data_IF_056639892323
#
_entry.id   IF_056639892323
#
_cell.length_a   1.000
_cell.length_b   1.000
_cell.length_c   1.000
_cell.angle_alpha   90.00
_cell.angle_beta   90.00
_cell.angle_gamma   90.00
#
_symmetry.space_group_name_H-M   'P 1'
#
loop_
_entity.id
_entity.type
_entity.pdbx_description
1 polymer ?
#
# COMPACT_ATOMS: atom_id res chain seq x y z
N UNK A 1 1.84 -31.77 8.48
CA UNK A 1 2.89 -30.60 8.36
C UNK A 1 1.72 -29.55 9.13
N UNK A 2 2.44 -28.60 9.83
CA UNK A 2 1.43 -27.54 10.54
C UNK A 2 0.57 -26.84 9.81
N UNK A 3 -0.82 -26.14 10.00
CA UNK A 3 -1.27 -24.98 8.75
C UNK A 3 -0.50 -24.00 9.22
N UNK A 4 -0.09 -23.46 7.71
CA UNK A 4 0.44 -21.63 7.62
C UNK A 4 -0.71 -20.56 8.03
N UNK A 5 -0.17 -19.65 8.37
CA UNK A 5 -0.99 -18.37 8.36
C UNK A 5 -0.88 -17.34 7.90
N UNK A 6 -1.12 -17.38 6.56
CA UNK A 6 -1.68 -15.56 6.09
C UNK A 6 -2.22 -14.35 6.34
N UNK A 7 -1.67 -13.56 6.79
CA UNK A 7 -2.16 -12.57 7.23
C UNK A 7 -2.10 -11.33 6.76
N UNK A 8 -3.31 -10.60 6.06
CA UNK A 8 -3.21 -9.78 5.18
C UNK A 8 -3.49 -8.47 5.77
N UNK A 9 -3.49 -6.89 5.00
CA UNK A 9 -4.10 -6.20 5.73
C UNK A 9 -5.39 -5.76 5.37
N UNK A 10 -6.37 -4.81 6.33
CA UNK A 10 -7.76 -4.89 6.29
C UNK A 10 -8.12 -4.00 5.03
N UNK A 11 -7.10 -3.36 4.57
CA UNK A 11 -7.39 -2.18 3.17
C UNK A 11 -7.51 -3.12 1.98
N UNK A 12 -7.37 -4.57 2.13
CA UNK A 12 -7.62 -5.52 1.04
C UNK A 12 -8.65 -6.67 1.15
N UNK A 13 -9.21 -6.87 2.67
CA UNK A 13 -10.03 -7.95 3.15
C UNK A 13 -10.95 -6.91 3.23
N UNK A 14 -10.96 -5.67 4.47
CA UNK A 14 -12.03 -5.16 4.73
C UNK A 14 -13.64 -5.44 4.11
N UNK A 15 -13.68 -5.74 2.63
CA UNK A 15 -14.70 -5.70 2.17
C UNK A 15 -14.98 -6.69 0.78
N UNK A 16 -14.13 -7.60 0.95
CA UNK A 16 -13.61 -8.73 -0.32
C UNK A 16 -12.79 -9.65 0.69
N UNK A 17 -12.87 -10.21 1.93
CA UNK A 17 -12.06 -11.80 2.37
C UNK A 17 -12.21 -12.57 1.38
N UNK A 18 -13.36 -12.81 0.69
CA UNK A 18 -13.73 -14.21 -0.11
C UNK A 18 -12.58 -14.21 -1.09
N UNK A 19 -11.90 -13.27 -1.88
CA UNK A 19 -10.96 -13.20 -2.99
C UNK A 19 -9.73 -13.65 -2.52
N UNK A 20 -9.37 -13.63 -0.93
CA UNK A 20 -8.31 -13.62 -0.08
C UNK A 20 -8.41 -15.65 -0.15
N UNK A 21 -9.58 -15.88 0.80
CA UNK A 21 -10.04 -17.67 0.74
C UNK A 21 -9.57 -18.47 -0.48
N UNK A 22 -10.07 -17.65 -1.58
CA UNK A 22 -9.80 -18.35 -3.11
C UNK A 22 -8.25 -18.75 -3.13
N UNK A 23 -7.48 -17.05 -2.84
CA UNK A 23 -6.08 -17.53 -2.80
C UNK A 23 -5.70 -18.40 -2.05
N UNK A 24 -5.86 -18.63 -0.67
CA UNK A 24 -5.19 -19.11 0.30
C UNK A 24 -5.32 -21.00 -0.08
N UNK A 25 -7.06 -21.14 -0.69
CA UNK A 25 -7.10 -22.73 -1.20
C UNK A 25 -6.46 -22.82 -2.75
N UNK A 26 -6.42 -21.69 -3.37
CA UNK A 26 -5.25 -22.21 -4.54
C UNK A 26 -4.01 -22.75 -4.04
N UNK A 27 -3.51 -21.38 -3.07
CA UNK A 27 -1.64 -21.40 -2.57
C UNK A 27 -1.70 -23.21 -1.64
N UNK A 28 -3.07 -23.60 -1.25
CA UNK A 28 -2.50 -24.86 -0.91
C UNK A 28 -2.27 -26.01 -1.12
N UNK A 29 -3.27 -25.88 -2.20
CA UNK A 29 -3.12 -27.19 -3.47
C UNK A 29 -1.87 -27.27 -4.07
N UNK A 30 -0.99 -26.06 -4.72
CA UNK A 30 -0.40 -26.01 -5.39
C UNK A 30 0.96 -26.34 -4.20
N UNK A 31 0.86 -25.64 -3.60
CA UNK A 31 2.34 -25.99 -2.40
C UNK A 31 1.92 -27.22 -2.08
N UNK A 32 1.05 -28.10 -1.97
CA UNK A 32 0.56 -28.96 -0.97
C UNK A 32 1.12 -28.86 0.14
N UNK A 33 0.39 -27.77 0.72
CA UNK A 33 1.25 -27.28 2.48
C UNK A 33 -0.22 -26.76 3.05
N UNK A 34 -1.30 -26.63 4.11
CA UNK A 34 -2.32 -26.21 4.14
C UNK A 34 -2.25 -24.74 4.84
N UNK A 35 -2.46 -23.42 4.13
CA UNK A 35 -2.54 -22.48 4.38
C UNK A 35 -3.98 -21.56 4.55
N UNK A 36 -3.62 -21.14 5.44
CA UNK A 36 -4.99 -20.13 6.21
C UNK A 36 -5.08 -18.92 6.04
N UNK A 37 -6.54 -18.49 5.52
CA UNK A 37 -6.05 -16.77 5.60
C UNK A 37 -6.39 -16.64 7.39
N UNK A 38 -6.03 -15.44 7.41
CA UNK A 38 -5.93 -14.74 9.21
C UNK A 38 -6.42 -13.21 8.46
N UNK A 39 -7.47 -12.80 8.92
CA UNK A 39 -7.89 -11.33 8.65
C UNK A 39 -7.93 -10.38 9.86
N UNK A 40 -7.32 -9.21 9.92
CA UNK A 40 -7.27 -8.17 10.64
C UNK A 40 -8.60 -7.36 10.82
N UNK A 41 -9.15 -6.93 11.86
CA UNK A 41 -10.23 -5.92 11.85
C UNK A 41 -9.73 -4.16 11.65
N UNK A 42 -8.44 -4.13 11.62
CA UNK A 42 -8.25 -3.06 11.34
C UNK A 42 -6.45 -2.78 11.61
N UNK A 43 -5.96 -1.45 11.25
CA UNK A 43 -4.66 -1.57 10.80
C UNK A 43 -3.88 -1.52 12.39
N UNK A 44 -4.50 -1.30 13.14
CA UNK A 44 -3.50 -1.45 14.85
C UNK A 44 -3.95 -2.93 15.22
N UNK A 45 -4.93 -3.72 14.96
CA UNK A 45 -4.84 -5.25 14.95
C UNK A 45 -3.63 -6.13 14.17
N UNK A 46 -3.98 -5.57 13.19
CA UNK A 46 -2.68 -5.85 11.90
C UNK A 46 -1.17 -5.75 12.34
N UNK A 47 -1.15 -4.59 12.96
CA UNK A 47 0.23 -4.29 13.52
C UNK A 47 0.53 -5.35 14.80
N UNK A 48 -0.39 -5.69 15.77
CA UNK A 48 -0.54 -6.19 16.99
C UNK A 48 0.14 -7.69 16.41
N UNK A 49 -0.12 -8.08 15.19
CA UNK A 49 -0.20 -9.80 15.07
C UNK A 49 0.98 -9.70 13.80
N UNK A 50 1.31 -8.81 12.85
CA UNK A 50 2.02 -9.39 11.84
C UNK A 50 3.17 -10.18 12.13
N UNK A 51 3.54 -10.35 13.49
CA UNK A 51 5.24 -10.59 13.60
C UNK A 51 4.44 -12.15 13.96
N UNK A 52 3.48 -12.54 14.32
CA UNK A 52 2.88 -14.05 14.50
C UNK A 52 2.70 -14.82 13.02
N UNK A 53 2.45 -13.69 12.17
CA UNK A 53 1.89 -14.25 10.69
C UNK A 53 2.97 -15.64 10.33
N UNK A 54 3.19 -16.26 9.86
CA UNK A 54 3.47 -16.89 8.96
C UNK A 54 4.42 -16.73 7.37
N UNK A 55 3.35 -16.15 6.88
CA UNK A 55 3.57 -15.51 5.46
C UNK A 55 2.38 -14.03 5.72
N UNK A 56 3.23 -13.29 4.97
CA UNK A 56 2.33 -11.42 5.63
C UNK A 56 2.07 -11.12 3.98
N UNK A 57 1.00 -10.40 3.64
CA UNK A 57 0.92 -9.66 2.76
C UNK A 57 0.65 -8.34 3.32
N UNK A 58 1.76 -7.75 3.50
CA UNK A 58 1.64 -6.47 4.11
C UNK A 58 2.24 -5.28 3.02
N UNK A 59 1.67 -4.10 3.85
CA UNK A 59 1.27 -2.36 3.15
C UNK A 59 2.95 -1.90 3.38
N UNK A 60 2.77 -0.50 2.71
CA UNK A 60 4.66 -0.65 2.76
C UNK A 60 5.57 0.02 3.73
N UNK A 61 4.73 0.50 4.68
CA UNK A 61 5.16 0.74 5.95
C UNK A 61 5.35 -0.36 6.90
N UNK A 62 4.45 -1.28 7.11
CA UNK A 62 4.52 -2.75 7.63
C UNK A 62 5.47 -3.59 7.02
N UNK A 63 5.57 -3.73 5.71
CA UNK A 63 6.59 -4.65 4.87
C UNK A 63 7.87 -4.32 5.58
N UNK A 64 8.52 -2.65 5.53
CA UNK A 64 9.58 -2.22 5.82
C UNK A 64 9.93 -2.76 7.34
N UNK A 65 8.56 -2.50 8.15
CA UNK A 65 9.29 -2.81 9.88
C UNK A 65 9.16 -4.86 9.98
N UNK A 66 8.40 -5.63 8.70
CA UNK A 66 8.74 -6.53 8.84
C UNK A 66 10.17 -7.07 8.41
N UNK A 67 10.29 -6.50 7.65
CA UNK A 67 11.94 -6.71 6.91
C UNK A 67 13.09 -6.58 8.06
N UNK A 68 12.83 -5.24 8.63
CA UNK A 68 13.96 -4.60 9.34
C UNK A 68 14.09 -5.64 10.89
N UNK A 69 12.51 -5.34 11.36
CA UNK A 69 12.09 -5.63 13.12
C UNK A 69 12.55 -6.76 13.13
N UNK A 70 12.13 -8.22 12.01
CA UNK A 70 11.57 -9.19 12.36
C UNK A 70 12.00 -10.31 11.02
N UNK A 71 12.87 -9.53 10.48
CA UNK A 71 13.70 -10.44 9.83
C UNK A 71 12.80 -11.17 8.59
N UNK A 72 11.67 -10.73 7.94
CA UNK A 72 10.59 -11.27 7.50
C UNK A 72 11.48 -10.92 5.75
N UNK A 73 11.36 -12.45 5.04
CA UNK A 73 12.08 -12.22 3.58
C UNK A 73 10.87 -12.22 2.92
N UNK A 74 11.02 -10.78 2.07
CA UNK A 74 10.07 -10.34 1.15
C UNK A 74 10.26 -11.26 -0.16
N UNK A 75 9.29 -11.67 -1.01
CA UNK A 75 9.51 -12.58 -1.93
C UNK A 75 8.63 -12.65 -3.15
N UNK A 76 7.74 -11.64 -3.45
CA UNK A 76 6.65 -10.95 -4.26
C UNK A 76 6.25 -9.40 -3.68
N UNK A 77 6.14 -8.76 -4.99
CA UNK A 77 4.66 -7.83 -4.66
C UNK A 77 4.04 -7.90 -5.88
N UNK A 78 3.34 -7.08 -5.92
CA UNK A 78 1.59 -6.81 -6.89
C UNK A 78 2.73 -6.09 -8.37
N UNK A 79 2.25 -6.59 -9.57
CA UNK A 79 2.90 -6.13 -10.57
C UNK A 79 1.77 -4.79 -11.10
N UNK A 80 3.14 -3.37 -11.26
CA UNK A 80 1.90 -2.50 -11.83
C UNK A 80 1.01 -1.65 -10.79
N UNK A 81 0.88 -2.14 -9.32
CA UNK A 81 0.23 -1.34 -8.46
C UNK A 81 1.37 -0.90 -7.35
N UNK A 82 2.06 0.18 -7.66
CA UNK A 82 2.68 1.39 -6.54
C UNK A 82 1.53 2.15 -6.27
N UNK A 83 2.16 2.18 -4.87
CA UNK A 83 1.62 3.15 -3.78
C UNK A 83 2.28 4.58 -4.55
N UNK A 84 1.22 5.52 -4.48
CA UNK A 84 1.48 6.90 -5.50
C UNK A 84 1.05 8.06 -4.62
N UNK A 85 1.31 8.92 -4.61
CA UNK A 85 0.93 10.58 -4.23
C UNK A 85 0.40 11.39 -4.86
N UNK A 86 -1.10 11.65 -4.77
CA UNK A 86 -1.71 13.05 -5.85
C UNK A 86 -1.58 14.14 -5.04
N UNK A 87 -1.40 15.51 -5.46
CA UNK A 87 -0.94 16.63 -4.93
C UNK A 87 -1.99 17.64 -5.11
N UNK A 88 -3.03 18.03 -5.02
CA UNK A 88 -4.05 18.84 -4.61
C UNK A 88 -4.15 20.09 -3.95
N UNK A 89 -4.68 20.79 -4.36
CA UNK A 89 -5.40 22.20 -3.84
C UNK A 89 -7.00 22.30 -4.20
N UNK A 90 -7.72 23.25 -3.42
CA UNK A 90 -8.92 23.75 -4.32
C UNK A 90 -8.94 24.21 -5.48
N UNK A 91 -9.64 23.56 -6.55
CA UNK A 91 -10.42 24.36 -8.08
C UNK A 91 -10.12 25.68 -8.01
N UNK A 92 -10.63 26.67 -6.95
CA UNK A 92 -10.81 28.09 -7.22
C UNK A 92 -9.18 28.81 -6.66
N UNK A 93 -8.41 28.11 -6.11
CA UNK A 93 -6.91 28.32 -5.92
C UNK A 93 -6.19 28.58 -6.83
N UNK A 94 -6.11 29.86 -8.14
CA UNK A 94 -5.61 29.93 -9.26
C UNK A 94 -4.09 30.05 -8.78
N UNK A 95 -3.14 30.55 -7.61
CA UNK A 95 -2.23 30.03 -7.20
C UNK A 95 -1.71 29.12 -6.92
N UNK A 96 -2.23 28.10 -7.03
CA UNK A 96 -1.58 26.76 -6.43
C UNK A 96 -0.44 26.25 -7.43
N UNK A 97 0.32 25.99 -6.33
CA UNK A 97 1.34 25.48 -7.02
C UNK A 97 2.39 24.25 -5.90
N UNK A 98 3.08 23.51 -6.44
CA UNK A 98 4.24 22.74 -6.35
C UNK A 98 4.89 23.38 -4.81
N UNK A 99 5.15 24.65 -5.48
CA UNK A 99 6.04 25.38 -4.09
C UNK A 99 5.13 25.80 -3.28
N UNK A 100 3.41 26.01 -3.36
CA UNK A 100 2.79 26.91 -2.37
C UNK A 100 2.89 25.83 -1.15
N UNK A 101 3.10 24.46 -1.26
CA UNK A 101 3.35 23.77 -0.22
C UNK A 101 4.23 24.26 1.31
N UNK A 102 4.82 25.42 0.79
CA UNK A 102 5.87 25.64 1.50
C UNK A 102 5.38 26.43 2.69
N UNK A 103 5.18 26.37 3.68
CA UNK A 103 4.67 26.91 5.21
C UNK A 103 3.06 26.96 4.79
N UNK A 104 2.62 25.97 3.97
CA UNK A 104 1.34 26.05 3.95
C UNK A 104 0.29 24.67 4.99
N UNK A 105 -0.67 24.62 5.11
CA UNK A 105 -1.62 23.80 5.95
C UNK A 105 -1.53 22.76 4.77
N UNK A 106 -1.20 21.44 5.23
CA UNK A 106 -1.50 19.93 4.12
C UNK A 106 -2.83 19.27 5.09
N UNK A 107 -4.01 19.16 4.19
CA UNK A 107 -4.93 18.09 4.06
C UNK A 107 -4.75 17.12 4.09
N UNK A 108 -4.76 15.81 4.75
CA UNK A 108 -4.40 14.59 4.67
C UNK A 108 -4.97 13.47 5.06
N UNK A 109 -5.10 12.09 4.86
CA UNK A 109 -5.17 10.87 5.61
C UNK A 109 -4.32 10.81 6.66
N UNK A 110 -4.68 10.33 7.83
CA UNK A 110 -3.69 10.25 9.12
C UNK A 110 -2.90 8.89 8.80
N UNK A 111 -1.83 8.91 8.98
CA UNK A 111 -0.73 7.51 9.18
C UNK A 111 -0.77 6.72 8.02
N UNK A 112 -1.06 7.44 6.82
CA UNK A 112 -1.04 6.45 5.34
C UNK A 112 0.41 6.50 4.63
N UNK A 113 0.45 5.28 3.62
CA UNK A 113 2.03 5.45 2.63
C UNK A 113 1.57 7.13 1.99
N UNK A 114 0.59 6.98 1.30
CA UNK A 114 0.41 8.38 0.46
C UNK A 114 1.26 9.19 1.41
N UNK A 115 0.36 9.91 2.58
CA UNK A 115 0.88 10.92 3.42
C UNK A 115 2.45 10.55 3.54
N UNK A 116 3.12 9.72 3.47
CA UNK A 116 4.40 9.60 4.22
C UNK A 116 4.89 10.16 3.10
N UNK A 117 4.65 9.55 1.71
CA UNK A 117 5.08 9.33 0.61
C UNK A 117 5.54 10.86 -0.01
N UNK A 118 4.49 11.45 0.22
CA UNK A 118 4.19 13.27 0.00
C UNK A 118 4.92 13.90 0.56
N UNK A 119 4.82 13.45 1.58
CA UNK A 119 5.81 14.40 2.80
C UNK A 119 7.55 14.82 2.27
N UNK A 120 8.06 12.67 1.82
CA UNK A 120 9.00 12.86 1.97
C UNK A 120 9.86 13.77 0.55
N UNK A 121 8.62 13.13 -0.73
CA UNK A 121 8.89 13.85 -2.08
C UNK A 121 9.09 15.34 -2.00
N UNK A 122 7.62 16.07 -0.90
CA UNK A 122 8.18 17.40 -1.18
C UNK A 122 9.86 17.79 -0.13
N UNK A 123 10.29 17.18 0.99
CA UNK A 123 11.04 17.54 1.85
C UNK A 123 12.73 17.19 0.83
N UNK A 124 12.29 16.29 -0.52
CA UNK A 124 13.73 15.70 -1.18
C UNK A 124 13.77 17.36 -1.73
N UNK A 125 12.77 18.05 -2.12
CA UNK A 125 12.69 19.12 -3.02
C UNK A 125 12.99 20.57 -2.23
N UNK A 126 13.15 20.21 -0.59
CA UNK A 126 13.59 21.32 0.59
C UNK A 126 12.21 22.43 0.44
N UNK A 127 10.91 21.51 0.48
CA UNK A 127 9.71 22.36 0.22
C UNK A 127 9.05 21.66 1.98
N UNK A 128 8.89 22.52 3.02
CA UNK A 128 8.14 22.30 3.63
C UNK A 128 6.98 22.75 3.74
N UNK A 129 5.68 21.99 4.65
CA UNK A 129 4.70 22.38 5.03
C UNK A 129 4.72 22.87 6.67
N UNK A 130 4.40 23.91 7.06
CA UNK A 130 3.88 24.34 8.33
C UNK A 130 3.39 23.07 9.10
N UNK A 131 1.77 23.25 8.91
CA UNK A 131 1.11 22.12 9.42
C UNK A 131 0.53 21.00 8.61
N UNK A 132 0.18 20.18 9.51
CA UNK A 132 -0.27 18.41 8.82
C UNK A 132 -1.39 17.99 9.02
N UNK A 133 -2.50 17.93 9.24
CA UNK A 133 -4.24 17.86 9.22
C UNK A 133 -4.58 17.18 8.51
N UNK A 134 -4.45 15.98 9.75
CA UNK A 134 -4.54 14.47 9.57
C UNK A 134 -6.45 14.11 9.97
N UNK A 135 -7.19 13.78 8.77
CA UNK A 135 -8.36 13.22 8.82
C UNK A 135 -8.39 11.44 8.68
N UNK A 136 -9.64 11.02 9.08
CA UNK A 136 -10.34 9.74 8.89
C UNK A 136 -10.43 9.11 7.78
N UNK A 137 -9.84 9.11 6.84
CA UNK A 137 -10.14 8.49 5.74
C UNK A 137 -9.77 9.22 4.27
N UNK A 138 -10.44 9.18 3.07
CA UNK A 138 -9.47 10.17 1.66
C UNK A 138 -11.19 11.07 1.47
N UNK A 139 -12.15 10.68 1.77
CA UNK A 139 -13.47 11.50 1.96
C UNK A 139 -13.40 12.61 2.66
N UNK A 140 -13.12 12.17 3.82
CA UNK A 140 -12.86 13.75 4.81
C UNK A 140 -11.54 14.37 4.72
N UNK A 141 -10.66 13.98 4.05
CA UNK A 141 -9.55 15.02 3.17
C UNK A 141 -10.40 15.88 2.45
N UNK A 142 -10.87 15.28 1.24
CA UNK A 142 -11.87 15.70 -0.02
C UNK A 142 -12.76 16.78 0.78
N UNK A 143 -13.61 16.49 1.87
CA UNK A 143 -14.74 17.43 2.39
C UNK A 143 -13.64 18.90 2.66
N UNK A 144 -12.83 18.29 3.62
CA UNK A 144 -11.92 19.39 4.20
C UNK A 144 -11.04 20.34 3.56
N UNK A 145 -10.86 20.22 2.43
CA UNK A 145 -10.33 20.80 1.19
C UNK A 145 -11.27 21.83 1.04
N UNK A 146 -12.40 21.36 0.35
CA UNK A 146 -13.31 22.31 -0.25
C UNK A 146 -13.93 23.11 0.70
N UNK A 147 -13.95 22.84 2.08
CA UNK A 147 -13.96 23.68 3.47
C UNK A 147 -12.52 24.87 3.58
N UNK A 148 -11.87 24.74 2.92
CA UNK A 148 -10.63 25.60 3.06
C UNK A 148 -9.62 26.05 1.71
N UNK A 149 -9.95 26.98 0.95
CA UNK A 149 -9.46 27.08 -0.44
C UNK A 149 -7.97 27.39 -0.01
N UNK A 150 -7.63 27.26 0.62
CA UNK A 150 -5.94 28.18 0.78
C UNK A 150 -5.15 26.85 1.50
N UNK A 151 -6.11 26.00 1.59
CA UNK A 151 -4.96 24.78 2.57
C UNK A 151 -4.33 23.65 1.00
N UNK A 152 -3.00 22.83 0.79
CA UNK A 152 -3.15 21.93 0.11
C UNK A 152 -3.71 20.17 0.80
N UNK A 153 -3.21 19.43 -0.28
CA UNK A 153 -4.06 17.98 0.39
C UNK A 153 -2.96 17.41 -0.60
N UNK A 154 -2.79 15.96 0.32
CA UNK A 154 -2.65 14.60 -0.60
C UNK A 154 -3.68 13.71 -0.19
N UNK A 155 -3.70 13.36 -1.45
CA UNK A 155 -4.68 12.02 -1.78
C UNK A 155 -3.83 10.91 -2.46
N UNK A 156 -4.21 9.02 -1.66
CA UNK A 156 -3.86 8.34 -2.17
C UNK A 156 -3.97 7.98 -3.94
N UNK A 157 -3.19 8.15 -5.22
CA UNK A 157 -3.86 8.26 -6.19
C UNK A 157 -5.08 7.09 -6.93
N UNK A 158 -4.62 5.99 -6.57
CA UNK A 158 -5.91 4.84 -5.96
C UNK A 158 -7.51 6.01 -6.15
N UNK A 159 -7.40 6.38 -4.41
CA UNK A 159 -8.46 6.69 -4.08
C UNK A 159 -8.23 8.45 -5.30
N UNK A 160 -8.37 9.21 -5.85
CA UNK A 160 -8.05 10.07 -6.39
C UNK A 160 -8.72 9.30 -8.10
N UNK A 161 -8.28 8.90 -8.76
CA UNK A 161 -8.35 7.83 -9.80
C UNK A 161 -9.78 7.64 -10.16
N UNK A 162 -10.24 7.14 -8.68
CA UNK A 162 -11.60 6.45 -8.55
C UNK A 162 -12.63 7.96 -8.02
N UNK A 163 -12.29 9.02 -7.91
CA UNK A 163 -13.23 10.13 -7.67
C UNK A 163 -14.26 10.59 -9.02
N UNK A 164 -15.21 10.54 -9.31
CA UNK A 164 -16.17 10.78 -10.14
C UNK A 164 -16.02 12.50 -10.82
N UNK A 165 -16.32 12.84 -11.97
CA UNK A 165 -15.37 13.65 -12.35
C UNK A 165 -16.33 15.18 -11.77
N UNK A 166 -16.91 15.60 -11.21
CA UNK A 166 -17.42 16.47 -10.46
C UNK A 166 -16.67 16.74 -9.24
N UNK A 167 -16.56 15.38 -8.74
CA UNK A 167 -15.41 15.19 -7.55
C UNK A 167 -13.81 16.22 -7.85
N UNK A 168 -13.40 15.42 -8.99
CA UNK A 168 -12.31 15.87 -9.20
C UNK A 168 -11.74 17.72 -9.69
N UNK A 169 -13.18 18.09 -10.34
CA UNK A 169 -13.39 19.14 -10.87
C UNK A 169 -13.53 20.30 -9.43
N UNK A 170 -13.94 19.92 -8.57
CA UNK A 170 -13.44 20.94 -7.51
C UNK A 170 -12.06 20.95 -6.79
N UNK A 171 -10.84 20.17 -7.40
CA UNK A 171 -10.04 20.03 -7.19
C UNK A 171 -8.78 20.72 -8.30
N UNK A 172 -8.01 21.37 -7.70
CA UNK A 172 -6.44 21.88 -8.99
C UNK A 172 -5.61 20.88 -8.44
N UNK A 173 -5.10 19.76 -9.42
CA UNK A 173 -4.02 18.91 -9.59
C UNK A 173 -3.18 19.45 -10.07
N UNK A 174 -2.14 19.48 -8.74
CA UNK A 174 -0.70 20.31 -9.28
C UNK A 174 0.56 19.33 -9.30
N UNK A 175 0.20 17.75 -8.95
CA UNK A 175 1.21 16.91 -9.81
C UNK A 175 0.61 15.36 -8.97
N UNK A 176 1.49 14.07 -9.97
CA UNK A 176 1.30 13.06 -9.07
C UNK A 176 2.63 12.54 -9.01
N UNK A 177 2.86 11.77 -8.14
CA UNK A 177 4.33 11.28 -8.07
C UNK A 177 4.02 9.63 -9.12
N UNK A 178 5.16 9.34 -9.64
CA UNK A 178 5.12 8.20 -10.44
C UNK A 178 7.05 7.69 -9.96
N UNK A 179 6.63 7.31 -8.86
CA UNK A 179 7.90 6.80 -8.24
C UNK A 179 8.29 5.25 -8.75
N UNK A 180 7.29 4.30 -9.07
CA UNK A 180 7.18 3.23 -9.09
C UNK A 180 7.78 1.82 -8.36
N UNK A 181 7.92 2.43 -6.62
CA UNK A 181 9.13 1.89 -5.98
C UNK A 181 8.24 1.80 -4.36
N UNK A 182 7.39 1.96 -4.56
CA UNK A 182 6.42 1.68 -3.35
C UNK A 182 5.17 0.86 -3.26
N UNK A 183 5.13 -0.46 -3.10
CA UNK A 183 4.66 -1.87 -2.96
C UNK A 183 3.87 -2.33 -1.75
N UNK A 184 3.15 -2.85 -1.81
CA UNK A 184 2.74 -4.03 -0.76
C UNK A 184 3.69 -5.35 -1.06
N UNK A 185 4.03 -6.08 0.04
CA UNK A 185 4.45 -7.08 -0.04
C UNK A 185 4.25 -7.99 0.39
N UNK A 186 4.32 -9.10 -0.84
CA UNK A 186 4.53 -10.78 0.13
C UNK A 186 5.60 -10.83 1.03
N UNK A 187 5.24 -11.60 1.80
CA UNK A 187 6.85 -11.92 2.90
C UNK A 187 6.26 -12.74 4.01
N UNK A 188 7.44 -13.96 4.07
CA UNK A 188 7.64 -15.19 4.65
C UNK A 188 8.44 -14.42 6.05
N UNK A 189 7.79 -15.38 7.16
CA UNK A 189 8.53 -15.09 8.26
C UNK A 189 9.73 -16.39 8.06
N UNK A 190 11.09 -15.78 8.26
CA UNK A 190 12.28 -16.27 8.82
C UNK A 190 12.52 -17.91 8.70
N UNK A 191 11.78 -18.58 9.75
CA UNK A 191 11.58 -19.47 9.76
C UNK A 191 11.26 -20.93 8.97
N UNK A 192 10.46 -20.23 7.86
CA UNK A 192 9.64 -20.91 6.75
C UNK A 192 10.54 -20.53 5.58
N UNK A 193 12.05 -19.74 5.99
CA UNK A 193 13.02 -19.60 5.11
C UNK A 193 12.98 -20.59 3.46
N UNK A 194 13.17 -21.91 3.84
CA UNK A 194 12.83 -23.00 2.91
C UNK A 194 11.20 -23.02 1.84
N UNK A 195 10.41 -22.28 2.66
CA UNK A 195 9.32 -22.30 1.86
C UNK A 195 9.08 -20.98 0.57
N UNK A 196 10.10 -20.02 1.13
CA UNK A 196 9.97 -18.88 0.09
C UNK A 196 10.70 -18.86 -0.90
N UNK A 197 11.56 -19.34 -1.52
CA UNK A 197 11.26 -20.21 -3.04
C UNK A 197 9.91 -20.62 -3.88
N UNK A 198 9.70 -21.78 -2.93
CA UNK A 198 8.31 -22.38 -3.54
C UNK A 198 7.26 -21.50 -3.45
N UNK A 199 7.17 -20.64 -2.66
CA UNK A 199 6.17 -19.91 -2.75
C UNK A 199 6.24 -18.75 -3.62
N UNK A 200 7.21 -18.10 -3.55
CA UNK A 200 7.68 -16.93 -4.87
C UNK A 200 7.55 -17.85 -6.03
N UNK A 201 8.06 -18.87 -6.55
CA UNK A 201 7.86 -19.37 -8.10
C UNK A 201 6.19 -19.56 -8.31
N UNK A 202 5.52 -20.08 -7.09
CA UNK A 202 4.30 -20.12 -7.35
C UNK A 202 3.20 -19.07 -7.62
N UNK A 203 3.60 -18.03 -6.85
CA UNK A 203 3.12 -17.12 -7.20
C UNK A 203 3.68 -16.32 -8.53
N UNK A 204 4.71 -16.35 -8.81
CA UNK A 204 5.16 -15.84 -10.43
C UNK A 204 4.61 -16.77 -11.59
N UNK A 205 4.32 -18.06 -11.59
CA UNK A 205 3.93 -18.97 -12.41
C UNK A 205 1.77 -18.92 -12.37
N UNK A 206 1.23 -18.33 -11.59
CA UNK A 206 -0.36 -18.09 -11.28
C UNK A 206 -0.43 -17.78 -13.06
N UNK A 207 0.09 -17.00 -13.72
CA UNK A 207 -0.48 -16.76 -15.32
C UNK A 207 -0.13 -17.53 -15.91
N UNK A 208 0.53 -18.63 -15.90
CA UNK A 208 0.68 -20.09 -16.37
C UNK A 208 -0.44 -20.93 -16.78
N UNK A 209 -1.91 -20.55 -14.98
CA UNK A 209 -2.88 -21.57 -15.58
C UNK A 209 -4.16 -20.97 -15.24
N UNK A 210 -5.02 -21.45 -15.94
CA UNK A 210 -6.42 -21.01 -15.84
C UNK A 210 -7.00 -20.48 -14.56
N UNK A 211 -6.44 -21.40 -13.32
CA UNK A 211 -7.29 -21.32 -12.47
C UNK A 211 -6.25 -20.31 -11.32
N UNK A 212 -5.28 -20.18 -12.07
CA UNK A 212 -4.20 -18.91 -11.10
C UNK A 212 -4.79 -17.36 -11.76
N UNK A 213 -4.90 -17.52 -13.40
CA UNK A 213 -5.38 -16.29 -14.03
C UNK A 213 -6.77 -15.70 -13.00
N UNK A 214 -7.82 -17.09 -13.00
CA UNK A 214 -9.04 -16.19 -12.34
C UNK A 214 -8.71 -15.62 -10.45
N UNK A 215 -7.84 -16.53 -9.99
CA UNK A 215 -7.74 -16.15 -8.93
C UNK A 215 -7.17 -14.19 -8.62
N UNK A 216 -5.96 -14.25 -9.80
CA UNK A 216 -5.57 -13.09 -9.86
C UNK A 216 -6.45 -11.48 -9.91
N UNK A 217 -7.19 -12.06 -11.34
CA UNK A 217 -8.47 -11.28 -11.24
C UNK A 217 -9.45 -11.02 -10.27
N UNK A 218 -9.91 -11.99 -9.21
CA UNK A 218 -10.54 -11.95 -8.13
C UNK A 218 -9.72 -10.65 -7.19
N UNK A 219 -8.26 -11.17 -6.65
CA UNK A 219 -7.51 -9.98 -6.45
C UNK A 219 -7.65 -8.85 -6.90
N UNK A 220 -7.37 -8.47 -8.30
CA UNK A 220 -7.26 -7.58 -8.73
C UNK A 220 -5.74 -7.34 -9.07
N UNK A 221 -4.83 -8.22 -9.09
CA UNK A 221 -3.74 -8.26 -9.43
C UNK A 221 -3.81 -8.85 -10.90
N UNK A 222 -2.65 -8.47 -11.67
CA UNK A 222 -2.45 -8.55 -12.81
C UNK A 222 -1.08 -9.75 -13.11
N UNK A 223 -0.20 -9.73 -12.00
CA UNK A 223 0.61 -10.78 -12.16
C UNK A 223 1.51 -10.51 -10.56
N UNK A 224 2.21 -11.17 -10.69
CA UNK A 224 3.20 -11.66 -9.13
C UNK A 224 4.58 -11.09 -9.50
N UNK A 225 5.63 -10.35 -9.34
CA UNK A 225 7.25 -9.78 -9.44
C UNK A 225 8.23 -9.98 -8.41
N UNK A 226 8.71 -10.69 -8.57
CA UNK A 226 10.34 -10.76 -7.57
C UNK A 226 10.23 -9.96 -6.80
N UNK A 227 10.26 -9.69 -5.29
CA UNK A 227 10.47 -8.65 -4.39
C UNK A 227 12.12 -9.11 -3.58
N UNK A 228 12.77 -8.03 -3.21
CA UNK A 228 13.79 -8.18 -2.46
C UNK A 228 14.30 -7.83 -1.40
N UNK A 229 14.69 -7.96 -0.49
CA UNK A 229 15.28 -6.79 0.79
C UNK A 229 16.00 -5.51 0.19
N UNK A 230 16.38 -5.67 -0.96
CA UNK A 230 17.31 -4.31 -1.20
C UNK A 230 15.84 -3.33 -1.51
N UNK A 231 15.13 -4.23 -2.59
CA UNK A 231 13.97 -3.20 -2.86
C UNK A 231 13.12 -2.69 -1.42
N UNK A 232 13.12 -3.44 -0.56
CA UNK A 232 12.04 -2.86 0.62
C UNK A 232 12.98 -2.35 1.31
N UNK A 233 14.22 -2.28 1.73
CA UNK A 233 15.21 -1.40 2.28
C UNK A 233 15.20 0.07 1.72
N UNK A 234 15.22 0.13 0.12
CA UNK A 234 15.09 1.36 -1.06
C UNK A 234 13.63 2.01 -0.67
N UNK A 235 12.76 1.52 -0.37
CA UNK A 235 11.52 1.63 0.07
C UNK A 235 10.80 2.14 1.38
N UNK A 236 11.31 1.57 2.48
CA UNK A 236 12.01 2.18 3.91
C UNK A 236 12.69 3.70 3.93
N UNK A 237 13.88 3.74 3.18
CA UNK A 237 14.71 5.17 2.96
C UNK A 237 13.75 5.84 2.71
N UNK A 238 13.40 5.71 1.40
CA UNK A 238 12.17 6.70 0.69
C UNK A 238 10.65 6.85 1.88
N UNK A 239 10.22 6.39 2.28
CA UNK A 239 8.91 6.83 2.90
C UNK A 239 9.86 6.98 4.73
N UNK A 240 10.96 7.42 4.84
CA UNK A 240 11.69 7.31 5.98
C UNK A 240 10.94 6.95 6.97
N UNK A 241 11.22 5.37 6.81
CA UNK A 241 10.76 4.37 8.32
C UNK A 241 12.04 3.35 8.99
N UNK A 242 12.03 4.12 9.98
CA UNK A 242 12.72 3.51 10.97
C UNK A 242 12.85 2.10 11.85
#
# INVERSE_FOLDING_TARGET
MSKLKLLVAPADTANNSERWYEFVVYLSRTLDQPVGLDTAFDMADFRSRMHQADIAFAPPTEAVLLNKKAAYIPICRPENQPEEVVFAAHADNSSASLKGYQGAEVITCANTVATRLGMSLLAKKGVKPDTLTGKNGWMHVLKALQGNPDAYAFFSKSFYDELNPLSKGNLALLGSSKVNRVFAQMMVKPQHRELADRLSMTLLSMTESDKGLQVLEKLGISAWTESTSDDVQTMGQLLRVS
#
